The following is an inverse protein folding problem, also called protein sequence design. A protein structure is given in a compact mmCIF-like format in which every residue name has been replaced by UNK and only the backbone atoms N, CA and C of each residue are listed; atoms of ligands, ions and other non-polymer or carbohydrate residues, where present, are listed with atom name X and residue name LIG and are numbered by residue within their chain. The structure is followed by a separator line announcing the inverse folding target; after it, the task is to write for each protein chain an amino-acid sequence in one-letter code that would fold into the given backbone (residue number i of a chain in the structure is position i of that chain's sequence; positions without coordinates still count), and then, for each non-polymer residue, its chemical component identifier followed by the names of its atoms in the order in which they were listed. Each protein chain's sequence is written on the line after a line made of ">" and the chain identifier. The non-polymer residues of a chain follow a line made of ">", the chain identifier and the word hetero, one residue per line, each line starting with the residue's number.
data_IF_953125566490
#
_entry.id   IF_953125566490
#
_cell.length_a   1.000
_cell.length_b   1.000
_cell.length_c   1.000
_cell.angle_alpha   90.00
_cell.angle_beta   90.00
_cell.angle_gamma   90.00
#
_symmetry.space_group_name_H-M   'P 1'
#
loop_
_entity.id
_entity.type
_entity.pdbx_description
1 polymer ?
#
# COMPACT_ATOMS: atom_id res chain seq x y z
N UNK A 1 13.83 -6.57 5.30
CA UNK A 1 13.07 -6.53 4.16
C UNK A 1 13.09 -7.67 4.91
N UNK A 2 10.89 -7.60 4.47
CA UNK A 2 10.38 -8.49 4.80
C UNK A 2 10.47 -10.14 4.10
N UNK A 3 9.99 -11.17 4.42
CA UNK A 3 10.15 -12.57 4.07
C UNK A 3 8.25 -12.55 3.08
N UNK A 4 8.32 -13.95 2.99
CA UNK A 4 7.27 -14.36 2.42
C UNK A 4 6.58 -15.17 3.65
N UNK A 5 5.16 -15.09 3.69
CA UNK A 5 4.51 -15.40 4.91
C UNK A 5 4.73 -14.61 6.48
N UNK A 6 5.91 -13.30 6.47
CA UNK A 6 6.02 -12.60 7.65
C UNK A 6 4.77 -11.78 7.64
N UNK A 7 4.72 -11.10 8.58
CA UNK A 7 3.81 -9.93 8.74
C UNK A 7 3.82 -9.06 8.80
N UNK A 8 3.68 -7.99 8.08
CA UNK A 8 4.23 -6.98 8.07
C UNK A 8 3.56 -5.95 8.61
N UNK A 9 3.81 -4.90 9.21
CA UNK A 9 3.26 -3.69 10.21
C UNK A 9 3.53 -2.50 9.55
N UNK A 10 2.51 -1.89 8.96
CA UNK A 10 2.56 -0.58 8.58
C UNK A 10 2.14 0.59 8.51
N UNK A 11 2.39 2.04 8.70
CA UNK A 11 1.64 2.88 8.22
C UNK A 11 1.21 3.30 6.78
N UNK A 12 0.51 4.02 6.64
CA UNK A 12 -0.25 4.36 5.10
C UNK A 12 -0.83 5.76 5.07
N UNK A 13 -0.48 6.23 4.13
CA UNK A 13 -1.57 6.80 3.24
C UNK A 13 -1.04 7.23 1.74
N UNK A 14 -2.92 6.91 1.26
CA UNK A 14 -2.77 6.54 0.08
C UNK A 14 -3.64 7.50 -0.60
N UNK A 15 -2.81 8.18 -1.84
CA UNK A 15 -3.81 9.48 -2.22
C UNK A 15 -3.85 9.09 -4.05
N UNK A 16 -4.69 9.69 -4.99
CA UNK A 16 -4.89 9.66 -6.13
C UNK A 16 -3.87 10.75 -6.75
N UNK A 17 -3.33 10.42 -8.36
CA UNK A 17 -2.66 11.59 -8.82
C UNK A 17 -2.32 12.79 -8.82
N UNK A 18 -4.17 13.53 -8.49
CA UNK A 18 -4.40 14.83 -8.06
C UNK A 18 -4.05 14.97 -6.88
N UNK A 19 -3.46 14.03 -5.92
CA UNK A 19 -3.42 14.47 -4.63
C UNK A 19 -4.14 14.30 -3.55
N UNK A 20 -6.12 14.08 -4.24
CA UNK A 20 -7.02 13.51 -3.06
C UNK A 20 -6.56 12.20 -2.57
N UNK A 21 -6.84 12.23 -1.59
CA UNK A 21 -6.67 11.24 -0.42
C UNK A 21 -8.23 10.55 -0.93
N UNK A 22 -7.98 9.36 -0.45
CA UNK A 22 -8.82 7.89 -0.66
C UNK A 22 -8.80 7.35 0.80
N UNK A 23 -7.65 7.09 1.12
CA UNK A 23 -7.28 6.06 2.47
C UNK A 23 -6.24 6.43 3.31
N UNK A 24 -6.30 6.39 4.94
CA UNK A 24 -5.03 7.11 5.43
C UNK A 24 -5.36 5.90 6.84
N UNK A 25 -4.17 5.07 7.38
CA UNK A 25 -4.16 4.35 8.31
C UNK A 25 -3.70 5.45 9.72
N UNK A 26 -3.15 6.58 9.13
CA UNK A 26 -2.63 7.52 10.40
C UNK A 26 -4.02 8.23 10.61
N UNK A 27 -5.01 8.51 9.81
CA UNK A 27 -6.05 9.12 10.15
C UNK A 27 -6.70 8.34 11.08
N UNK A 28 -6.60 7.33 10.98
CA UNK A 28 -7.58 6.30 11.89
C UNK A 28 -6.83 6.05 13.21
N UNK A 29 -5.25 6.06 13.53
CA UNK A 29 -4.29 5.90 14.44
C UNK A 29 -4.12 4.32 14.60
N UNK A 30 -3.94 3.65 13.46
CA UNK A 30 -4.01 2.57 14.17
C UNK A 30 -3.44 1.94 12.60
N UNK A 31 -2.06 1.06 12.93
CA UNK A 31 -1.69 0.37 11.72
C UNK A 31 -2.20 -0.56 11.12
N UNK A 32 -1.83 -0.97 9.89
CA UNK A 32 -2.46 -1.62 8.84
C UNK A 32 -1.45 -2.75 8.81
N UNK A 33 -1.77 -4.13 8.89
CA UNK A 33 -1.21 -5.35 9.48
C UNK A 33 -1.50 -6.12 8.00
N UNK A 34 -0.64 -6.91 7.20
CA UNK A 34 -0.74 -7.90 6.07
C UNK A 34 0.05 -8.79 6.13
N UNK A 35 0.14 -10.08 5.33
CA UNK A 35 0.78 -11.29 5.64
C UNK A 35 1.44 -11.00 3.70
N UNK A 36 2.75 -11.24 3.92
CA UNK A 36 3.71 -10.63 2.53
C UNK A 36 3.60 -12.43 2.35
N UNK A 37 2.91 -12.28 0.39
CA UNK A 37 2.95 -13.54 -0.40
C UNK A 37 1.66 -13.92 -0.16
N UNK A 38 0.39 -13.27 0.33
CA UNK A 38 -0.77 -13.77 -0.03
C UNK A 38 -1.48 -13.27 -0.43
N UNK A 39 -1.76 -11.77 -1.08
CA UNK A 39 -1.98 -11.49 -1.99
C UNK A 39 -3.34 -10.65 -1.20
N UNK A 40 -3.20 -10.05 -0.02
CA UNK A 40 -3.86 -9.66 0.79
C UNK A 40 -4.25 -8.25 0.67
N UNK A 41 -2.97 -7.69 -0.28
CA UNK A 41 -3.03 -6.34 -0.68
C UNK A 41 -2.65 -6.28 -2.23
N UNK A 42 -2.76 -4.91 -2.88
CA UNK A 42 -2.59 -5.13 -4.16
C UNK A 42 -1.17 -5.54 -4.54
N UNK A 43 -0.99 -5.51 -6.05
CA UNK A 43 0.64 -5.94 -6.32
C UNK A 43 1.58 -5.28 -6.13
N UNK A 44 1.33 -3.84 -6.20
CA UNK A 44 2.11 -2.69 -5.90
C UNK A 44 2.57 -3.11 -4.53
N UNK A 45 1.85 -3.09 -3.66
CA UNK A 45 2.60 -2.93 -2.27
C UNK A 45 3.22 -4.16 -2.10
N UNK A 46 2.98 -5.65 -2.28
CA UNK A 46 3.73 -7.03 -2.25
C UNK A 46 5.17 -6.89 -3.18
N UNK A 47 5.25 -6.02 -3.93
CA UNK A 47 6.29 -5.92 -4.80
C UNK A 47 7.24 -4.45 -4.05
N UNK A 48 6.67 -3.60 -3.93
CA UNK A 48 7.12 -2.18 -3.11
C UNK A 48 7.46 -2.22 -1.72
N UNK A 49 6.73 -3.18 -0.69
CA UNK A 49 6.88 -3.00 0.36
C UNK A 49 7.97 -4.63 0.85
N UNK A 50 7.86 -5.33 0.10
CA UNK A 50 8.96 -6.74 0.12
C UNK A 50 10.26 -6.09 -0.44
N UNK A 51 10.48 -4.24 -0.67
CA UNK A 51 12.02 -4.00 -1.11
C UNK A 51 12.47 -3.44 0.53
N UNK A 52 11.70 -2.86 1.13
CA UNK A 52 11.33 -1.87 2.30
C UNK A 52 12.05 -2.67 3.31
N UNK A 53 13.22 -1.90 4.07
CA UNK A 53 13.57 -1.91 5.55
C UNK A 53 12.90 -1.88 6.51
N UNK A 54 13.38 -2.18 7.57
CA UNK A 54 12.14 -1.92 9.01
C UNK A 54 12.77 -0.74 9.63
N UNK A 55 11.63 0.39 9.44
CA UNK A 55 11.95 1.99 9.95
C UNK A 55 12.05 2.80 8.59
N UNK A 56 12.25 2.16 7.07
CA UNK A 56 12.04 3.34 6.03
C UNK A 56 10.62 3.53 5.99
N UNK A 57 10.31 4.90 5.25
CA UNK A 57 9.10 5.37 4.75
C UNK A 57 9.69 5.68 3.12
N UNK A 58 8.59 5.56 2.20
CA UNK A 58 8.90 5.36 1.22
C UNK A 58 7.44 5.85 0.43
N UNK A 59 7.31 6.42 -0.72
CA UNK A 59 6.55 6.44 -1.46
C UNK A 59 6.37 5.28 -2.86
N UNK A 60 5.68 4.53 -3.27
CA UNK A 60 5.09 3.70 -3.85
C UNK A 60 4.03 4.69 -4.95
N UNK A 61 4.54 4.46 -6.09
CA UNK A 61 3.39 4.95 -7.74
C UNK A 61 3.02 3.74 -8.19
N UNK A 62 2.01 3.59 -7.81
CA UNK A 62 1.72 2.27 -8.20
C UNK A 62 0.80 2.53 -9.67
N UNK A 63 0.80 2.04 -10.90
CA UNK A 63 0.32 1.98 -11.94
C UNK A 63 -1.37 1.33 -11.83
N UNK A 64 -2.34 1.25 -12.60
CA UNK A 64 -3.43 0.69 -12.25
C UNK A 64 -3.76 -1.02 -12.73
N UNK A 65 -2.47 -1.17 -13.49
CA UNK A 65 -2.13 -3.13 -13.57
C UNK A 65 -1.42 -3.79 -12.13
N UNK A 66 -0.86 -2.85 -11.52
CA UNK A 66 -0.63 -3.33 -10.17
C UNK A 66 -1.50 -2.64 -8.65
N UNK A 67 -2.32 -2.19 -9.03
CA UNK A 67 -3.61 -2.02 -8.67
C UNK A 67 -5.21 -2.06 -8.28
N UNK A 68 -5.35 -1.39 -8.62
CA UNK A 68 -7.24 -1.84 -9.20
C UNK A 68 -7.60 -1.77 -10.22
N UNK A 69 -6.86 -2.03 -11.34
CA UNK A 69 -7.16 -1.96 -12.94
C UNK A 69 -8.16 -0.62 -13.70
N UNK A 70 -8.70 -1.33 -14.56
CA UNK A 70 -9.89 -0.87 -15.50
C UNK A 70 -11.13 -0.77 -14.57
N UNK A 71 -11.03 -1.55 -13.57
CA UNK A 71 -12.42 -1.71 -12.70
C UNK A 71 -12.67 -0.40 -11.81
N UNK A 72 -11.34 -0.62 -11.10
CA UNK A 72 -11.12 0.80 -9.89
C UNK A 72 -11.83 0.06 -8.68
N UNK A 73 -12.03 0.51 -7.43
CA UNK A 73 -12.70 0.35 -6.24
C UNK A 73 -13.79 1.28 -6.22
N UNK A 74 -15.44 0.47 -6.08
CA UNK A 74 -16.45 1.01 -5.70
C UNK A 74 -16.77 2.32 -5.24
N UNK A 75 -16.68 3.03 -5.78
CA UNK A 75 -17.30 4.73 -4.97
C UNK A 75 -15.84 5.01 -4.10
N UNK A 76 -14.67 4.48 -4.17
CA UNK A 76 -13.07 4.93 -3.55
C UNK A 76 -12.16 5.57 -5.15
N UNK A 77 -12.15 4.53 -5.74
CA UNK A 77 -10.90 4.36 -6.11
C UNK A 77 -11.63 4.43 -7.98
N UNK A 78 -11.48 5.61 -8.53
CA UNK A 78 -11.89 5.27 -10.26
C UNK A 78 -11.17 4.23 -11.13
N UNK A 79 -11.92 4.20 -11.94
CA UNK A 79 -11.24 3.27 -13.80
C UNK A 79 -9.73 3.88 -13.94
N UNK A 80 -9.08 2.82 -14.01
CA UNK A 80 -7.10 3.19 -14.44
C UNK A 80 -6.61 4.26 -13.70
N UNK A 81 -7.16 4.44 -12.72
CA UNK A 81 -6.08 4.99 -11.57
C UNK A 81 -5.06 4.66 -10.90
N UNK A 82 -3.73 5.54 -11.25
CA UNK A 82 -2.78 5.32 -10.96
C UNK A 82 -2.57 6.02 -9.39
N UNK A 83 -2.00 5.21 -8.31
CA UNK A 83 -1.80 5.73 -7.03
C UNK A 83 -0.96 5.68 -6.44
N UNK A 84 -0.91 6.84 -5.61
CA UNK A 84 0.28 7.01 -4.57
C UNK A 84 -0.01 6.57 -3.22
N UNK A 85 1.44 5.94 -2.71
CA UNK A 85 0.99 5.53 -1.45
C UNK A 85 2.92 6.27 -1.01
N UNK A 86 2.19 6.67 0.45
CA UNK A 86 3.20 7.16 1.15
C UNK A 86 3.15 5.95 2.75
N UNK A 87 4.35 5.28 2.45
CA UNK A 87 4.02 3.92 3.34
C UNK A 87 5.40 3.92 4.45
N UNK A 88 5.26 3.88 5.71
CA UNK A 88 6.48 3.21 6.59
C UNK A 88 6.36 2.08 7.24
N UNK A 89 7.58 1.68 6.80
CA UNK A 89 7.53 -0.09 7.52
C UNK A 89 7.89 -0.29 8.94
N UNK A 90 6.79 -0.47 10.07
CA UNK A 90 6.96 0.18 11.42
C UNK A 90 8.07 -1.32 11.76
N UNK A 91 7.24 -2.49 11.50
CA UNK A 91 7.62 -3.68 12.61
C UNK A 91 7.54 -4.79 11.08
N UNK A 92 8.11 -5.98 11.68
CA UNK A 92 7.80 -7.30 11.15
C UNK A 92 7.42 -8.58 12.32
N UNK A 93 6.26 -8.96 12.12
CA UNK A 93 6.06 -10.49 12.71
C UNK A 93 6.25 -11.58 12.17
#
# INVERSE_FOLDING_TARGET
>A
FPKKQQRCVVHYVGTLLDGSQFDSSRDRGKPFAFVMGRREVIRGWEEGVSQMSVGQRAKLTCTPEYAYGSKGYPGVIPPNATLIFDIELLRLE
#
